data_IF_842719447802
#
_entry.id   IF_842719447802
#
_cell.length_a   1.000
_cell.length_b   1.000
_cell.length_c   1.000
_cell.angle_alpha   90.00
_cell.angle_beta   90.00
_cell.angle_gamma   90.00
#
_symmetry.space_group_name_H-M   'P 1'
#
loop_
_entity.id
_entity.type
_entity.pdbx_description
1 polymer ?
#
# COMPACT_ATOMS: atom_id res chain seq x y z
N UNK A 1 5.10 10.98 -10.39
CA UNK A 1 5.97 12.00 -9.26
C UNK A 1 4.94 11.99 -8.09
N UNK A 2 5.32 11.23 -6.94
CA UNK A 2 4.22 11.61 -5.74
C UNK A 2 4.07 13.03 -5.66
N UNK A 3 3.19 13.26 -5.92
CA UNK A 3 2.17 14.53 -6.02
C UNK A 3 1.53 15.10 -4.27
N UNK A 4 1.70 14.19 -3.56
CA UNK A 4 1.33 14.76 -2.31
C UNK A 4 1.82 15.70 -1.63
N UNK A 5 1.24 16.72 -1.05
CA UNK A 5 1.57 17.49 0.28
C UNK A 5 1.18 17.27 1.55
N UNK A 6 1.72 17.93 2.33
CA UNK A 6 1.67 17.83 3.92
C UNK A 6 -0.54 18.13 4.04
N UNK A 7 -0.65 19.06 3.49
CA UNK A 7 -2.59 19.33 3.84
C UNK A 7 -3.06 17.92 3.08
N UNK A 8 -2.33 16.90 2.33
CA UNK A 8 -2.80 15.79 2.02
C UNK A 8 -3.55 14.78 2.96
N UNK A 9 -2.43 15.04 4.01
CA UNK A 9 -3.11 13.88 5.38
C UNK A 9 -3.65 14.27 6.07
N UNK A 10 -4.72 14.30 6.64
CA UNK A 10 -5.84 14.58 7.92
C UNK A 10 -5.93 13.96 9.33
N UNK A 11 -4.31 13.10 9.43
CA UNK A 11 -4.38 12.15 10.91
C UNK A 11 -5.28 10.43 10.23
N UNK A 12 -5.76 10.69 9.44
CA UNK A 12 -6.80 8.86 9.39
C UNK A 12 -6.42 8.51 8.25
N UNK A 13 -6.18 9.53 7.09
CA UNK A 13 -5.91 9.28 5.68
C UNK A 13 -5.64 10.24 4.80
N UNK A 14 -4.91 9.69 3.58
CA UNK A 14 -4.11 10.87 2.35
C UNK A 14 -5.17 10.83 1.44
N UNK A 15 -5.34 11.71 1.62
CA UNK A 15 -6.47 12.29 0.23
C UNK A 15 -5.54 12.38 -1.08
N UNK A 16 -6.04 11.73 -1.89
CA UNK A 16 -5.17 11.39 -3.60
C UNK A 16 -5.59 12.36 -4.69
N UNK A 17 -5.51 13.11 -5.15
CA UNK A 17 -6.00 13.86 -6.10
C UNK A 17 -5.50 14.22 -7.33
N UNK A 18 -5.52 14.68 -8.58
CA UNK A 18 -5.00 14.71 -9.90
C UNK A 18 -4.24 13.47 -10.27
N UNK A 19 -5.10 12.69 -10.00
CA UNK A 19 -4.56 11.06 -10.23
C UNK A 19 -5.22 10.31 -11.78
N UNK A 20 -4.04 9.96 -12.34
CA UNK A 20 -4.29 9.33 -13.83
C UNK A 20 -5.51 8.90 -13.55
N UNK A 21 -6.29 8.26 -14.90
CA UNK A 21 -7.56 7.40 -14.69
C UNK A 21 -8.69 7.70 -13.92
N UNK A 22 -8.59 9.26 -13.54
CA UNK A 22 -9.39 10.14 -12.09
C UNK A 22 -9.74 8.81 -11.26
N UNK A 23 -8.73 8.51 -10.87
CA UNK A 23 -8.52 7.67 -9.55
C UNK A 23 -8.40 8.88 -8.18
N UNK A 24 -9.51 9.44 -8.16
CA UNK A 24 -9.33 10.52 -6.86
C UNK A 24 -10.03 10.08 -5.75
N UNK A 25 -9.64 10.79 -4.55
CA UNK A 25 -10.25 10.77 -3.33
C UNK A 25 -9.46 9.87 -2.62
N UNK A 26 -9.78 9.52 -1.19
CA UNK A 26 -9.04 9.07 0.23
C UNK A 26 -8.57 7.99 0.24
N UNK A 27 -7.67 7.73 0.96
CA UNK A 27 -6.90 6.29 1.09
C UNK A 27 -6.54 6.20 2.93
N UNK A 28 -7.44 5.53 3.13
CA UNK A 28 -7.20 5.57 4.84
C UNK A 28 -6.14 4.46 5.51
N UNK A 29 -5.77 5.06 6.05
CA UNK A 29 -4.34 4.17 6.79
C UNK A 29 -5.18 4.11 7.80
N UNK A 30 -3.81 2.62 8.30
CA UNK A 30 -3.69 1.93 9.30
C UNK A 30 -2.95 2.61 10.48
N UNK A 31 -3.91 2.23 12.15
CA UNK A 31 -2.98 3.15 13.14
C UNK A 31 -1.47 3.19 12.96
N UNK A 32 -0.53 2.12 12.41
CA UNK A 32 0.74 2.01 12.64
C UNK A 32 1.24 3.00 11.79
N UNK A 33 0.54 2.97 10.12
CA UNK A 33 1.04 3.91 9.39
C UNK A 33 0.87 5.52 9.76
N UNK A 34 -0.06 5.60 10.53
CA UNK A 34 -0.59 7.39 10.62
C UNK A 34 0.53 7.15 11.99
N UNK A 35 1.10 6.31 13.24
CA UNK A 35 1.93 6.90 13.88
C UNK A 35 3.23 7.30 13.10
N UNK A 36 3.76 6.29 12.12
CA UNK A 36 5.07 6.51 11.10
C UNK A 36 4.94 7.66 10.38
N UNK A 37 3.92 8.22 9.99
CA UNK A 37 3.54 9.44 9.39
C UNK A 37 3.66 10.82 10.41
N UNK A 38 2.93 10.79 11.23
CA UNK A 38 3.12 11.43 12.56
C UNK A 38 4.45 11.61 12.67
N UNK A 39 5.15 10.60 13.12
CA UNK A 39 6.77 10.86 13.67
C UNK A 39 7.37 11.23 12.87
N UNK A 40 7.27 10.92 11.60
CA UNK A 40 8.10 11.35 10.08
C UNK A 40 7.84 12.93 10.42
N UNK A 41 6.53 13.22 9.84
CA UNK A 41 6.45 15.12 10.59
C UNK A 41 6.63 15.72 11.75
N UNK A 42 7.00 15.23 12.74
CA UNK A 42 7.36 15.67 13.75
C UNK A 42 9.12 15.72 13.70
N UNK A 43 9.48 14.39 13.13
CA UNK A 43 11.00 14.60 12.45
C UNK A 43 11.72 15.88 11.51
N UNK A 44 10.60 15.95 10.55
CA UNK A 44 10.93 17.29 9.61
C UNK A 44 10.72 18.33 10.28
N UNK A 45 9.64 18.53 11.06
CA UNK A 45 9.77 19.81 12.18
C UNK A 45 11.22 20.03 12.67
N UNK A 46 11.33 19.22 13.53
CA UNK A 46 12.38 19.17 14.41
C UNK A 46 13.97 19.67 13.60
N UNK A 47 14.04 18.93 12.29
CA UNK A 47 15.39 19.26 11.44
C UNK A 47 14.70 20.37 10.37
N UNK A 48 13.47 21.39 10.51
CA UNK A 48 13.68 22.83 10.03
C UNK A 48 13.03 22.87 8.93
N UNK A 49 12.44 21.46 8.32
CA UNK A 49 11.50 21.72 7.12
C UNK A 49 10.46 22.03 7.46
N UNK A 50 10.00 23.13 6.64
CA UNK A 50 8.40 23.80 6.09
C UNK A 50 7.72 22.46 6.40
N UNK A 51 6.49 22.49 7.03
CA UNK A 51 5.26 21.59 7.16
C UNK A 51 3.75 22.35 6.56
N UNK A 52 3.80 23.23 6.42
CA UNK A 52 3.02 24.40 5.38
C UNK A 52 1.89 23.12 4.67
N UNK A 53 0.84 23.25 4.60
CA UNK A 53 0.04 22.37 3.98
C UNK A 53 0.10 22.02 2.60
N UNK A 54 0.98 23.00 1.77
CA UNK A 54 1.27 22.99 0.35
C UNK A 54 2.63 22.84 0.21
N UNK A 55 3.29 22.56 1.18
CA UNK A 55 4.55 21.51 0.97
C UNK A 55 4.83 20.27 0.62
N UNK A 56 5.77 19.63 0.12
CA UNK A 56 5.67 17.97 0.11
C UNK A 56 5.50 16.98 1.16
N UNK A 57 4.67 16.11 0.95
CA UNK A 57 4.65 15.20 2.18
C UNK A 57 5.80 14.24 2.52
N UNK A 58 6.48 13.82 1.50
CA UNK A 58 7.44 13.13 1.36
C UNK A 58 8.98 14.57 0.76
N UNK A 59 10.40 14.12 1.53
CA UNK A 59 11.28 14.99 0.96
C UNK A 59 12.24 14.26 1.11
N UNK A 60 13.52 14.44 -0.20
CA UNK A 60 14.59 14.18 -0.54
C UNK A 60 15.38 14.36 0.26
N UNK A 61 16.56 13.45 1.01
CA UNK A 61 17.55 14.09 2.19
C UNK A 61 18.54 13.87 0.97
N UNK A 62 18.90 13.35 -0.15
CA UNK A 62 20.04 13.35 -1.26
C UNK A 62 20.75 14.38 -1.49
N UNK A 63 22.01 14.66 -1.25
CA UNK A 63 22.93 15.82 -1.69
C UNK A 63 22.44 16.57 -2.72
N UNK A 64 21.71 16.21 -4.00
CA UNK A 64 21.21 17.48 -5.13
C UNK A 64 20.08 17.59 -4.89
N UNK A 65 19.42 16.95 -3.71
CA UNK A 65 17.80 16.68 -3.34
C UNK A 65 17.06 17.33 -2.34
N UNK A 66 18.30 17.88 -1.21
CA UNK A 66 17.72 18.21 -0.45
C UNK A 66 16.55 18.36 -0.04
N UNK A 67 15.56 18.22 0.74
CA UNK A 67 14.32 19.21 1.28
C UNK A 67 13.25 19.15 -0.05
N UNK A 68 14.03 19.20 -1.06
CA UNK A 68 12.87 19.20 -2.24
C UNK A 68 11.90 17.98 -2.62
N UNK A 69 10.72 17.66 -3.56
CA UNK A 69 10.32 16.36 -3.70
C UNK A 69 10.51 15.63 -3.56
N UNK A 70 10.23 14.30 -2.98
CA UNK A 70 10.90 13.14 -3.33
C UNK A 70 10.12 12.76 -3.90
N UNK A 71 10.70 12.21 -5.69
CA UNK A 71 10.58 12.07 -6.68
C UNK A 71 9.87 10.49 -7.24
N UNK A 72 9.58 9.61 -7.96
CA UNK A 72 9.17 8.34 -8.50
C UNK A 72 10.04 7.48 -8.27
N UNK A 73 11.08 7.64 -8.88
CA UNK A 73 12.73 6.90 -8.85
C UNK A 73 12.95 6.87 -7.65
N UNK A 74 13.11 7.75 -6.39
CA UNK A 74 13.67 8.18 -5.38
C UNK A 74 12.69 7.23 -3.93
N UNK A 75 11.53 7.16 -4.31
CA UNK A 75 10.46 5.89 -3.62
C UNK A 75 10.59 4.53 -4.04
N UNK A 76 10.90 4.44 -5.59
CA UNK A 76 11.18 3.19 -6.18
C UNK A 76 12.59 2.43 -5.63
N UNK A 77 13.79 3.45 -5.26
CA UNK A 77 15.03 2.78 -5.11
C UNK A 77 14.52 2.72 -3.36
N UNK A 78 14.00 3.90 -3.10
CA UNK A 78 14.15 3.33 -1.25
C UNK A 78 13.18 2.24 -1.21
N UNK A 79 12.38 2.09 -1.61
CA UNK A 79 11.26 0.79 -1.19
C UNK A 79 12.19 -0.63 -1.82
N UNK A 80 13.18 -0.45 -2.83
CA UNK A 80 14.01 -1.83 -2.48
C UNK A 80 15.08 -1.88 -2.10
N UNK A 81 15.70 -0.64 -1.44
CA UNK A 81 16.63 -0.56 -0.13
C UNK A 81 16.66 -1.27 0.83
N UNK A 82 15.19 -0.80 1.28
CA UNK A 82 14.16 -1.49 2.65
C UNK A 82 14.32 -2.95 2.15
N UNK A 83 14.09 -3.68 1.38
CA UNK A 83 13.77 -4.44 0.67
C UNK A 83 15.32 -5.15 0.85
N UNK A 84 16.16 -4.63 0.85
CA UNK A 84 17.72 -5.27 0.86
C UNK A 84 18.01 -5.56 2.31
N UNK A 85 18.07 -4.55 3.15
CA UNK A 85 17.97 -4.20 4.65
C UNK A 85 17.45 -5.28 4.96
N UNK A 86 16.03 -5.46 4.85
CA UNK A 86 14.86 -6.70 5.24
C UNK A 86 15.34 -7.61 5.08
N UNK A 87 16.49 -7.96 4.38
CA UNK A 87 16.99 -9.40 3.50
C UNK A 87 16.35 -9.95 2.83
N UNK A 88 15.42 -9.84 2.46
CA UNK A 88 14.17 -10.26 1.43
C UNK A 88 14.74 -10.78 0.04
N UNK A 89 14.53 -12.07 -0.06
CA UNK A 89 14.63 -12.86 -1.22
C UNK A 89 13.91 -12.27 -2.27
N UNK A 90 12.72 -11.84 -1.84
CA UNK A 90 12.10 -11.27 -3.42
C UNK A 90 12.28 -10.06 -3.49
N UNK A 91 11.45 -10.57 -5.09
CA UNK A 91 11.62 -8.66 -5.80
C UNK A 91 10.83 -7.74 -5.33
N UNK A 92 11.33 -6.91 -4.47
CA UNK A 92 10.19 -6.16 -3.61
C UNK A 92 10.54 -4.43 -4.42
N UNK A 93 9.04 -4.40 -5.13
CA UNK A 93 9.06 -2.63 -5.46
C UNK A 93 7.54 -2.63 -5.23
N UNK A 94 7.30 -0.92 -5.26
CA UNK A 94 6.02 -0.15 -4.95
C UNK A 94 5.09 -0.91 -5.98
N UNK A 95 5.38 -1.19 -7.38
CA UNK A 95 4.34 -2.40 -7.67
C UNK A 95 3.77 -3.50 -6.96
N UNK A 96 4.91 -4.65 -6.47
CA UNK A 96 4.81 -5.68 -6.19
C UNK A 96 4.30 -5.29 -4.34
N UNK A 97 4.32 -4.31 -4.19
CA UNK A 97 3.75 -4.00 -2.65
C UNK A 97 2.38 -3.51 -2.92
N UNK A 98 1.77 -3.49 -3.72
CA UNK A 98 0.28 -2.95 -3.96
C UNK A 98 -0.29 -4.05 -4.55
N UNK A 99 0.74 -5.16 -4.89
CA UNK A 99 -0.26 -6.28 -5.41
C UNK A 99 -0.38 -7.43 -4.08
N UNK A 100 0.68 -7.21 -3.68
CA UNK A 100 0.72 -7.77 -2.00
C UNK A 100 -0.49 -7.51 -0.90
N UNK A 101 -1.07 -6.26 -1.09
CA UNK A 101 -1.71 -5.28 -0.44
C UNK A 101 -3.76 -5.83 -1.53
N UNK A 102 -3.31 -5.92 -2.44
CA UNK A 102 -4.39 -6.08 -3.12
C UNK A 102 -5.17 -7.88 -3.01
N UNK A 103 -3.67 -8.72 -3.03
CA UNK A 103 -4.23 -10.34 -2.81
C UNK A 103 -4.51 -10.18 -1.28
N UNK A 104 -3.93 -9.65 -0.48
CA UNK A 104 -4.33 -9.68 1.41
C UNK A 104 -5.67 -9.10 1.49
N UNK A 105 -6.50 -8.24 0.73
CA UNK A 105 -7.78 -7.93 1.08
C UNK A 105 -8.47 -9.00 1.04
N UNK A 106 -8.33 -9.57 -0.18
CA UNK A 106 -8.70 -10.67 -1.00
C UNK A 106 -9.14 -11.83 0.16
N UNK A 107 -7.77 -11.82 0.31
CA UNK A 107 -7.73 -13.02 1.82
C UNK A 107 -8.21 -13.14 2.85
N UNK A 108 -8.51 -11.51 3.16
CA UNK A 108 -9.40 -11.75 4.27
C UNK A 108 -10.73 -11.23 4.38
N UNK A 109 -11.25 -11.89 3.01
CA UNK A 109 -12.84 -11.71 2.79
C UNK A 109 -13.59 -10.47 2.89
N UNK A 110 -12.17 -8.95 2.44
CA UNK A 110 -12.92 -7.89 2.34
C UNK A 110 -13.80 -8.14 0.63
N UNK A 111 -15.05 -7.71 0.38
CA UNK A 111 -16.02 -7.51 -0.49
C UNK A 111 -15.22 -7.06 -2.10
N UNK A 112 -15.18 -7.81 -2.76
CA UNK A 112 -14.35 -6.90 -3.63
C UNK A 112 -14.13 -5.40 -4.77
N UNK A 113 -15.63 -5.46 -3.89
CA UNK A 113 -15.79 -3.39 -4.65
C UNK A 113 -15.13 -2.73 -3.62
N UNK A 114 -15.15 -3.31 -2.41
CA UNK A 114 -14.49 -2.23 -1.00
C UNK A 114 -13.08 -2.63 -1.46
N UNK A 115 -12.56 -3.97 -1.46
CA UNK A 115 -11.03 -3.99 -1.78
C UNK A 115 -10.73 -2.67 -2.85
N UNK A 116 -11.39 -2.78 -4.18
CA UNK A 116 -11.10 -2.34 -5.23
C UNK A 116 -11.35 -0.48 -5.26
N UNK A 117 -12.23 0.17 -4.12
CA UNK A 117 -11.77 0.83 -3.49
C UNK A 117 -10.92 1.25 -2.95
N UNK A 118 -10.30 0.58 -2.15
CA UNK A 118 -9.37 0.78 -1.41
C UNK A 118 -7.70 1.01 -2.13
N UNK A 119 -7.67 -0.03 -3.13
CA UNK A 119 -6.65 -0.29 -4.00
C UNK A 119 -6.80 0.91 -4.94
N UNK A 120 -7.83 2.38 -5.29
CA UNK A 120 -8.31 2.93 -5.66
C UNK A 120 -8.34 3.02 -7.42
N UNK A 121 -8.70 1.51 -7.99
CA UNK A 121 -8.71 0.79 -9.48
C UNK A 121 -10.18 1.59 -9.50
N UNK A 122 -10.51 1.91 -10.57
CA UNK A 122 -11.50 2.41 -11.34
C UNK A 122 -12.54 1.45 -12.18
N UNK A 123 -11.74 0.33 -12.78
CA UNK A 123 -12.25 -0.68 -13.35
C UNK A 123 -12.54 -1.91 -12.62
N UNK A 124 -13.42 -2.57 -12.67
CA UNK A 124 -13.61 -3.99 -11.93
C UNK A 124 -12.58 -4.59 -12.91
N UNK A 125 -12.75 -4.75 -14.00
CA UNK A 125 -11.86 -5.92 -14.87
C UNK A 125 -10.66 -5.57 -14.71
N UNK A 126 -9.76 -4.60 -14.23
CA UNK A 126 -8.41 -3.95 -14.03
C UNK A 126 -8.34 -4.65 -12.49
N UNK A 127 -9.27 -4.65 -11.27
CA UNK A 127 -8.87 -5.05 -9.96
C UNK A 127 -9.40 -6.49 -10.22
N UNK A 128 -9.74 -7.10 -11.16
CA UNK A 128 -10.15 -8.61 -11.03
C UNK A 128 -8.80 -9.44 -11.77
N UNK A 129 -7.83 -8.40 -12.19
CA UNK A 129 -5.87 -9.03 -12.44
C UNK A 129 -5.33 -8.85 -11.49
N UNK A 130 -5.65 -8.16 -10.32
CA UNK A 130 -5.06 -8.17 -8.97
C UNK A 130 -5.58 -8.89 -8.28
N UNK A 131 -6.80 -9.68 -8.50
CA UNK A 131 -7.95 -10.65 -7.73
C UNK A 131 -7.56 -12.04 -7.75
N UNK A 132 -7.06 -11.82 -9.10
CA UNK A 132 -7.70 -13.38 -9.64
C UNK A 132 -6.55 -14.29 -9.12
N UNK A 133 -5.19 -14.18 -8.77
CA UNK A 133 -4.10 -14.78 -8.09
C UNK A 133 -4.45 -15.20 -6.58
N UNK A 134 -5.12 -14.35 -5.76
CA UNK A 134 -6.05 -14.19 -4.71
C UNK A 134 -6.93 -15.27 -4.27
N UNK A 135 -8.00 -14.94 -5.16
CA UNK A 135 -9.18 -15.92 -5.58
C UNK A 135 -8.82 -17.48 -5.88
N UNK A 136 -7.26 -17.55 -6.52
CA UNK A 136 -7.36 -19.04 -7.09
C UNK A 136 -7.03 -19.65 -5.55
N UNK A 137 -6.14 -18.93 -5.17
CA UNK A 137 -5.21 -19.74 -3.74
C UNK A 137 -6.18 -19.83 -3.05
N UNK A 138 -7.11 -18.85 -2.83
CA UNK A 138 -8.30 -18.74 -1.37
C UNK A 138 -8.99 -20.05 -1.78
N UNK A 139 -9.53 -20.25 -3.09
CA UNK A 139 -10.04 -21.53 -3.16
C UNK A 139 -9.20 -22.73 -3.07
N UNK A 140 -8.06 -22.69 -3.78
CA UNK A 140 -7.13 -24.03 -3.17
C UNK A 140 -7.13 -23.89 -1.48
N UNK A 141 -6.50 -22.76 -0.63
CA UNK A 141 -6.75 -23.42 0.96
C UNK A 141 -8.06 -23.80 1.32
N UNK A 142 -9.02 -23.36 0.88
CA UNK A 142 -10.86 -23.51 1.30
C UNK A 142 -11.32 -25.35 0.89
N UNK A 143 -10.49 -25.49 -0.47
CA UNK A 143 -10.70 -27.11 -0.02
C UNK A 143 -9.93 -27.85 0.66
N UNK A 144 -8.56 -27.55 0.50
CA UNK A 144 -7.31 -28.13 1.86
C UNK A 144 -7.86 -27.95 3.04
N UNK A 145 -8.36 -27.06 3.63
CA UNK A 145 -8.84 -27.40 4.86
C UNK A 145 -10.16 -28.30 4.89
N UNK A 146 -11.21 -28.28 3.84
CA UNK A 146 -11.86 -28.76 4.02
C UNK A 146 -11.51 -30.65 3.94
N UNK A 147 -10.45 -31.07 3.45
CA UNK A 147 -10.37 -32.18 3.34
C UNK A 147 -9.51 -32.71 4.46
N UNK A 148 -8.76 -31.56 5.12
CA UNK A 148 -8.36 -32.32 6.54
C UNK A 148 -9.35 -32.25 7.30
N UNK A 149 -10.22 -31.46 7.78
CA UNK A 149 -11.27 -31.26 8.58
C UNK A 149 -11.78 -32.84 8.28
N UNK A 150 -12.18 -33.28 6.91
CA UNK A 150 -12.94 -34.61 6.87
C UNK A 150 -11.85 -35.25 7.05
N UNK A 151 -10.35 -35.71 7.15
CA UNK A 151 -9.84 -36.75 7.45
C UNK A 151 -9.86 -36.64 8.81
N UNK A 152 -9.72 -35.47 9.34
CA UNK A 152 -9.62 -35.29 10.97
C UNK A 152 -11.11 -35.52 11.86
N UNK A 153 -11.71 -35.95 11.22
CA UNK A 153 -13.60 -36.06 11.92
C UNK A 153 -14.07 -37.35 10.88
N UNK A 154 -13.60 -39.12 11.35
CA UNK A 154 -14.38 -39.95 10.63
C UNK A 154 -14.95 -39.86 9.13
N UNK A 155 -13.60 -40.33 8.08
CA UNK A 155 -14.41 -41.21 7.23
C UNK A 155 -16.00 -40.51 6.29
N UNK A 156 -15.39 -40.12 5.35
CA UNK A 156 -16.62 -39.42 4.27
C UNK A 156 -16.24 -39.77 3.59
N UNK A 157 -15.26 -40.83 2.93
CA UNK A 157 -15.66 -42.13 2.11
C UNK A 157 -15.73 -43.62 2.84
#
# INVERSE_FOLDING_TARGET
MSNLNVGDYNGQAIQVSGAKWRSDGAVPLSPKARQALDGYLGWCLHKGFDTASHEPLFRSLSRNGYGKRLGYWGIYEMVKDLAVIAQSDENIHPHRLRHTFGTHLVMENIQPDYARKLMRIKSPITFERYARRAVEKKAEDAFNDLIERADIGEGLF
#
